data_IF_808306650071
#
_entry.id   IF_808306650071
#
_cell.length_a   1.000
_cell.length_b   1.000
_cell.length_c   1.000
_cell.angle_alpha   90.00
_cell.angle_beta   90.00
_cell.angle_gamma   90.00
#
_symmetry.space_group_name_H-M   'P 1'
#
loop_
_entity.id
_entity.type
_entity.pdbx_description
1 polymer ?
#
# COMPACT_ATOMS: atom_id res chain seq x y z
N UNK A 1 -13.50 3.92 -8.12
CA UNK A 1 -14.05 2.81 -6.37
C UNK A 1 -14.24 4.31 -5.27
N UNK A 2 -14.13 5.61 -5.25
CA UNK A 2 -13.89 6.54 -4.21
C UNK A 2 -16.19 6.75 -4.47
N UNK A 3 -16.44 6.96 -6.51
CA UNK A 3 -17.87 7.25 -6.09
C UNK A 3 -19.00 6.39 -5.64
N UNK A 4 -18.80 5.09 -5.66
CA UNK A 4 -19.27 3.86 -5.02
C UNK A 4 -19.75 3.49 -3.69
N UNK A 5 -17.94 4.28 -3.18
CA UNK A 5 -17.65 4.28 -1.55
C UNK A 5 -19.02 5.22 -0.96
N UNK A 6 -18.95 6.31 -1.55
CA UNK A 6 -19.69 7.71 -1.08
C UNK A 6 -21.23 7.57 -0.99
N UNK A 7 -21.73 6.56 -2.79
CA UNK A 7 -23.06 6.43 -2.40
C UNK A 7 -23.35 4.98 -1.98
N UNK A 8 -22.45 4.05 -2.00
CA UNK A 8 -22.72 3.09 -1.01
C UNK A 8 -22.00 2.31 -0.31
N UNK A 9 -21.88 3.08 1.09
CA UNK A 9 -20.33 3.15 1.68
C UNK A 9 -20.41 1.25 2.25
N UNK A 10 -21.66 0.46 2.33
CA UNK A 10 -21.29 -0.70 2.45
C UNK A 10 -21.19 -1.64 1.39
N UNK A 11 -21.10 -1.37 0.41
CA UNK A 11 -21.13 -1.86 -1.34
C UNK A 11 -19.91 -2.90 -1.00
N UNK A 12 -20.12 -4.59 -1.86
CA UNK A 12 -19.35 -5.24 -1.85
C UNK A 12 -18.62 -5.22 -2.97
N UNK A 13 -18.76 -4.20 -3.72
CA UNK A 13 -18.57 -3.70 -5.23
C UNK A 13 -17.46 -2.71 -5.10
N UNK A 14 -16.85 -2.38 -4.13
CA UNK A 14 -16.06 -1.53 -4.21
C UNK A 14 -14.36 -2.13 -4.32
N UNK A 15 -13.71 -2.46 -5.89
CA UNK A 15 -12.43 -3.01 -6.06
C UNK A 15 -12.29 -2.18 -7.35
N UNK A 16 -10.73 -2.14 -7.27
CA UNK A 16 -9.80 -2.01 -7.94
C UNK A 16 -8.70 -2.98 -8.85
N UNK A 17 -8.61 -3.55 -9.97
CA UNK A 17 -8.09 -4.55 -10.58
C UNK A 17 -6.83 -3.98 -11.26
N UNK A 18 -6.13 -5.05 -11.05
CA UNK A 18 -4.34 -4.60 -12.28
C UNK A 18 -4.05 -5.66 -12.66
N UNK A 19 -4.85 -6.86 -12.19
CA UNK A 19 -4.81 -7.95 -13.02
C UNK A 19 -5.59 -7.98 -14.07
N UNK A 20 -4.74 -8.23 -15.43
CA UNK A 20 -5.43 -8.51 -16.54
C UNK A 20 -5.04 -9.96 -16.79
N UNK A 21 -6.41 -11.13 -16.75
CA UNK A 21 -6.28 -12.37 -16.95
C UNK A 21 -5.33 -12.64 -18.59
N UNK A 22 -6.00 -11.87 -19.48
CA UNK A 22 -5.81 -11.95 -20.88
C UNK A 22 -4.53 -11.60 -21.12
N UNK A 23 -3.71 -11.20 -20.22
CA UNK A 23 -2.64 -10.41 -20.81
C UNK A 23 -1.53 -10.91 -20.00
N UNK A 24 -1.83 -11.13 -18.38
CA UNK A 24 -0.54 -10.82 -17.40
C UNK A 24 -0.22 -12.70 -17.63
N UNK A 25 -0.85 -13.56 -18.09
CA UNK A 25 -0.10 -15.15 -18.01
C UNK A 25 0.67 -15.16 -18.60
N UNK A 26 1.14 -14.14 -19.97
CA UNK A 26 2.48 -14.42 -20.81
C UNK A 26 3.30 -12.80 -21.32
N UNK A 27 2.60 -11.83 -20.32
CA UNK A 27 3.24 -11.08 -19.60
C UNK A 27 4.80 -10.71 -19.32
N UNK A 28 5.86 -10.78 -19.67
CA UNK A 28 7.09 -10.86 -18.95
C UNK A 28 7.25 -10.35 -17.33
N UNK A 29 6.44 -8.78 -17.31
CA UNK A 29 6.52 -8.46 -16.12
C UNK A 29 4.79 -8.08 -15.36
N UNK A 30 4.31 -9.02 -15.48
CA UNK A 30 2.75 -8.79 -14.69
C UNK A 30 3.02 -7.90 -13.29
N UNK A 31 1.74 -7.54 -12.98
CA UNK A 31 1.72 -6.86 -11.90
C UNK A 31 1.60 -7.80 -10.88
N UNK A 32 2.62 -7.06 -9.45
CA UNK A 32 2.57 -7.99 -8.65
C UNK A 32 1.03 -7.87 -7.48
N UNK A 33 0.99 -6.63 -7.62
CA UNK A 33 -0.24 -6.70 -6.75
C UNK A 33 -1.73 -7.07 -8.41
N UNK A 34 -2.51 -7.53 -7.33
CA UNK A 34 -3.77 -8.07 -7.98
C UNK A 34 -5.40 -7.40 -8.34
N UNK A 35 -5.26 -6.73 -7.09
CA UNK A 35 -6.57 -6.06 -6.59
C UNK A 35 -6.17 -5.10 -5.06
N UNK A 36 -7.83 -4.67 -4.80
CA UNK A 36 -7.63 -3.53 -4.01
C UNK A 36 -8.83 -3.73 -3.96
N UNK A 37 -9.40 -4.35 -2.94
CA UNK A 37 -10.95 -3.91 -2.26
C UNK A 37 -11.38 -3.45 -1.13
N UNK A 38 -12.31 -2.75 -1.02
CA UNK A 38 -12.76 -1.93 -0.13
C UNK A 38 -14.57 -1.94 0.38
N UNK A 39 -14.23 -1.28 1.63
CA UNK A 39 -15.74 -1.52 2.38
C UNK A 39 -15.34 -0.21 3.70
N UNK A 40 -16.68 0.83 3.36
CA UNK A 40 -16.79 1.51 4.58
C UNK A 40 -17.48 0.86 5.66
N UNK A 41 -17.63 0.68 7.04
CA UNK A 41 -18.11 0.20 8.12
C UNK A 41 -18.49 1.77 8.92
N UNK A 42 -20.03 1.90 9.29
CA UNK A 42 -20.31 3.47 10.47
C UNK A 42 -20.26 2.60 11.70
N UNK A 43 -19.37 3.69 12.76
CA UNK A 43 -19.70 3.22 13.79
C UNK A 43 -21.07 3.98 14.57
N UNK A 44 -21.49 3.86 15.66
CA UNK A 44 -22.18 4.69 16.46
C UNK A 44 -22.37 5.92 16.46
N UNK A 45 -21.02 6.33 16.26
CA UNK A 45 -20.58 7.90 16.59
C UNK A 45 -20.65 8.44 14.75
N UNK A 46 -20.92 7.81 14.15
CA UNK A 46 -21.13 8.43 12.70
C UNK A 46 -19.59 8.22 12.27
N UNK A 47 -18.40 8.07 12.60
CA UNK A 47 -17.42 7.85 11.99
C UNK A 47 -17.49 6.20 10.87
N UNK A 48 -16.59 6.78 10.04
CA UNK A 48 -16.83 5.48 8.75
C UNK A 48 -15.22 5.02 8.96
N UNK A 49 -15.01 3.85 9.10
CA UNK A 49 -13.90 3.06 8.83
C UNK A 49 -13.69 2.58 7.83
N UNK A 50 -12.39 2.69 7.11
CA UNK A 50 -12.32 2.42 5.47
C UNK A 50 -11.32 1.07 5.89
N UNK A 51 -11.71 -0.18 5.58
CA UNK A 51 -11.63 -1.26 5.62
C UNK A 51 -10.75 -1.75 4.03
N UNK A 52 -9.54 -2.35 4.28
CA UNK A 52 -9.34 -2.05 2.75
C UNK A 52 -8.75 -4.22 2.77
N UNK A 53 -9.03 -4.83 1.80
CA UNK A 53 -8.37 -6.04 1.23
C UNK A 53 -7.57 -5.98 0.02
N UNK A 54 -5.80 -6.20 0.24
CA UNK A 54 -5.11 -6.17 -0.76
C UNK A 54 -4.57 -7.59 -1.20
N UNK A 55 -4.56 -8.29 -2.11
CA UNK A 55 -3.76 -9.24 -3.08
C UNK A 55 -2.90 -8.67 -3.95
N UNK A 56 -2.08 -9.92 -2.93
CA UNK A 56 -0.49 -9.77 -4.01
C UNK A 56 -0.37 -11.32 -4.73
N UNK A 57 -0.20 -11.47 -6.19
CA UNK A 57 0.21 -12.94 -6.05
C UNK A 57 1.74 -13.13 -6.12
N UNK A 58 2.41 -12.36 -5.81
CA UNK A 58 3.97 -12.20 -5.25
C UNK A 58 5.09 -11.39 -4.86
N UNK A 59 5.01 -10.95 -3.38
CA UNK A 59 5.29 -10.09 -3.13
C UNK A 59 7.07 -10.36 -2.02
N UNK A 60 7.99 -9.55 -2.87
CA UNK A 60 9.41 -9.49 -1.98
C UNK A 60 9.41 -8.64 -0.38
N UNK A 61 9.55 -9.79 0.39
CA UNK A 61 9.21 -9.44 1.65
C UNK A 61 10.05 -8.64 1.99
N UNK A 62 11.72 -8.75 1.53
CA UNK A 62 12.55 -8.06 2.26
C UNK A 62 12.65 -6.41 1.71
N UNK A 63 12.71 -6.99 -0.09
CA UNK A 63 13.01 -5.96 -1.10
C UNK A 63 12.32 -4.13 -1.11
N UNK A 64 10.62 -4.84 -1.14
CA UNK A 64 9.29 -4.45 -1.76
C UNK A 64 8.45 -4.31 -0.59
N UNK A 65 8.33 -4.99 0.20
CA UNK A 65 7.26 -5.34 1.11
C UNK A 65 6.82 -3.76 2.00
N UNK A 66 7.99 -3.56 2.49
CA UNK A 66 8.10 -2.46 3.96
C UNK A 66 7.65 -1.28 3.02
N UNK A 67 7.94 -1.20 1.98
CA UNK A 67 7.85 0.27 1.24
C UNK A 67 6.05 0.25 0.16
N UNK A 68 5.75 -0.80 -0.19
CA UNK A 68 4.66 -1.19 -0.41
C UNK A 68 3.28 -1.48 0.38
N UNK A 69 3.69 -1.83 1.81
CA UNK A 69 2.11 -1.00 2.68
C UNK A 69 2.38 0.22 3.19
N UNK A 70 3.71 0.59 3.58
CA UNK A 70 3.32 2.19 3.65
C UNK A 70 2.99 2.49 2.34
N UNK A 71 3.18 2.70 1.12
CA UNK A 71 2.61 3.03 0.16
C UNK A 71 1.10 2.80 0.19
N UNK A 72 0.51 1.83 0.29
CA UNK A 72 -0.89 1.59 0.13
C UNK A 72 -1.71 2.12 1.44
N UNK A 73 -0.89 2.27 2.39
CA UNK A 73 -1.18 3.15 3.95
C UNK A 73 -1.76 4.60 3.91
N UNK A 74 -0.45 5.31 2.71
CA UNK A 74 -0.49 6.44 2.24
C UNK A 74 -1.67 6.82 1.86
N UNK A 75 -2.20 5.77 0.14
CA UNK A 75 -2.85 6.29 -0.43
C UNK A 75 -4.12 5.96 -0.13
N UNK A 76 -4.33 4.57 0.96
CA UNK A 76 -5.80 4.48 1.31
C UNK A 76 -6.16 5.87 2.33
N UNK A 77 -5.43 6.17 2.85
CA UNK A 77 -5.17 7.56 4.07
C UNK A 77 -5.37 8.96 3.00
N UNK A 78 -4.32 9.21 2.19
CA UNK A 78 -4.48 10.83 1.37
C UNK A 78 -5.37 11.03 0.32
N UNK A 79 -5.69 9.62 -0.35
CA UNK A 79 -6.65 9.14 -1.65
C UNK A 79 -7.81 9.10 -1.28
N UNK A 80 -7.92 7.42 -1.14
CA UNK A 80 -8.71 7.17 -0.56
C UNK A 80 -10.29 7.83 0.33
N UNK A 81 -9.39 7.59 1.53
CA UNK A 81 -10.47 8.33 3.02
C UNK A 81 -10.42 9.75 2.98
N UNK A 82 -9.60 10.41 2.71
CA UNK A 82 -9.92 12.07 2.36
C UNK A 82 -10.85 12.30 1.33
N UNK A 83 -10.86 11.50 -0.04
CA UNK A 83 -11.30 12.03 -0.66
C UNK A 83 -13.18 11.86 -0.60
N UNK A 84 -13.68 10.10 0.15
CA UNK A 84 -14.51 9.84 0.47
C UNK A 84 -15.09 10.93 1.72
N UNK A 85 -14.46 11.12 2.64
CA UNK A 85 -14.77 12.07 3.82
C UNK A 85 -14.99 13.40 3.38
N UNK A 86 -14.65 14.11 2.15
CA UNK A 86 -14.46 15.27 2.04
C UNK A 86 -15.84 15.35 1.40
N UNK A 87 -16.64 14.39 0.07
CA UNK A 87 -18.03 14.53 0.09
C UNK A 87 -18.85 13.80 0.28
N UNK A 88 -18.70 12.79 1.31
CA UNK A 88 -19.76 12.74 2.09
C UNK A 88 -20.25 13.83 3.55
N UNK A 89 -18.68 14.72 3.63
CA UNK A 89 -19.24 15.00 5.31
C UNK A 89 -18.94 14.62 5.95
N UNK A 90 -18.49 13.22 6.06
CA UNK A 90 -18.56 12.78 7.34
C UNK A 90 -17.01 11.88 7.88
N UNK A 91 -16.30 12.06 8.84
CA UNK A 91 -15.21 11.74 9.14
C UNK A 91 -14.68 9.75 9.14
N UNK A 92 -13.82 10.07 8.06
CA UNK A 92 -13.39 8.55 7.68
C UNK A 92 -11.60 7.99 8.43
N UNK A 93 -11.96 7.40 9.21
CA UNK A 93 -10.68 6.82 9.43
C UNK A 93 -10.42 5.39 8.66
N UNK A 94 -9.20 5.24 9.11
CA UNK A 94 -8.56 3.83 8.54
C UNK A 94 -9.03 2.86 9.09
N UNK A 95 -9.53 1.61 8.67
CA UNK A 95 -10.50 0.46 9.56
C UNK A 95 -8.83 -0.85 9.37
N UNK A 96 -10.12 -1.98 9.10
CA UNK A 96 -8.27 -3.18 8.91
C UNK A 96 -7.87 -2.97 7.68
N UNK A 97 -6.94 -3.12 7.49
CA UNK A 97 -6.11 -3.68 6.38
C UNK A 97 -5.34 -4.81 6.51
N UNK A 98 -6.10 -6.25 4.98
CA UNK A 98 -6.00 -7.20 5.04
C UNK A 98 -4.94 -7.72 4.14
N UNK A 99 -3.53 -7.48 4.04
CA UNK A 99 -2.27 -8.35 3.40
C UNK A 99 -2.65 -9.81 3.09
N UNK A 100 -2.88 -9.60 1.98
CA UNK A 100 -2.67 -11.16 0.82
C UNK A 100 -1.80 -11.12 0.40
N UNK A 101 -0.51 -11.84 0.47
CA UNK A 101 0.32 -12.88 -0.75
C UNK A 101 0.50 -14.18 -0.73
N UNK A 102 0.15 -14.21 -2.41
CA UNK A 102 0.16 -16.08 -2.86
C UNK A 102 1.78 -16.22 -2.20
N UNK A 103 2.56 -15.28 -2.66
CA UNK A 103 4.05 -16.00 -2.16
C UNK A 103 4.37 -14.81 -1.87
N UNK A 104 4.53 -14.68 -0.28
CA UNK A 104 5.57 -13.80 0.69
C UNK A 104 6.81 -14.38 0.59
N UNK A 105 7.99 -13.61 0.49
CA UNK A 105 9.22 -14.61 0.38
C UNK A 105 10.51 -13.66 0.08
N UNK A 106 11.46 -14.15 0.23
CA UNK A 106 12.47 -13.57 1.00
C UNK A 106 13.81 -13.78 -0.81
N UNK A 107 14.34 -13.30 -1.24
CA UNK A 107 14.73 -14.04 -2.43
C UNK A 107 16.39 -14.64 -2.14
N UNK A 108 16.85 -15.73 -2.36
CA UNK A 108 18.21 -16.38 -2.08
C UNK A 108 19.15 -15.22 -1.97
N UNK A 109 19.60 -14.61 -2.77
CA UNK A 109 20.31 -13.15 -2.78
C UNK A 109 20.33 -12.57 -2.03
N UNK A 110 19.48 -12.47 -1.03
CA UNK A 110 18.83 -11.20 -0.19
C UNK A 110 19.29 -11.79 1.21
N UNK A 111 19.06 -12.91 1.00
CA UNK A 111 19.05 -14.04 2.68
C UNK A 111 19.91 -13.42 3.57
N UNK A 112 21.16 -13.59 2.85
CA UNK A 112 22.35 -13.32 3.83
C UNK A 112 22.40 -11.67 4.28
N UNK A 113 21.75 -11.07 3.39
CA UNK A 113 21.22 -9.32 4.46
C UNK A 113 20.37 -9.17 4.99
N UNK A 114 19.58 -10.21 4.87
CA UNK A 114 18.23 -10.21 5.61
C UNK A 114 18.38 -10.21 6.83
N UNK A 115 19.43 -11.64 7.15
CA UNK A 115 20.30 -11.97 8.30
C UNK A 115 20.87 -11.43 9.22
N UNK A 116 21.79 -10.79 8.44
CA UNK A 116 22.68 -9.72 9.19
C UNK A 116 22.15 -8.83 9.62
N UNK A 117 21.01 -7.80 8.56
CA UNK A 117 20.84 -6.99 9.25
C UNK A 117 19.13 -6.76 10.01
N UNK A 118 18.33 -7.73 10.32
CA UNK A 118 16.89 -7.98 10.68
C UNK A 118 17.14 -9.36 11.34
N UNK A 119 17.54 -10.40 11.25
CA UNK A 119 17.20 -11.57 12.03
C UNK A 119 18.17 -11.52 13.34
N UNK A 120 19.39 -11.49 13.17
CA UNK A 120 20.38 -11.64 13.97
C UNK A 120 20.38 -10.38 15.05
N UNK A 121 19.82 -9.51 14.74
CA UNK A 121 19.81 -8.36 15.39
C UNK A 121 18.15 -8.69 16.38
N UNK A 122 17.20 -9.26 15.59
CA UNK A 122 15.98 -9.17 17.09
C UNK A 122 16.27 -9.88 18.35
N UNK A 123 17.03 -10.27 19.01
CA UNK A 123 16.89 -10.20 20.17
C UNK A 123 18.07 -8.81 20.65
N UNK A 124 18.80 -8.54 20.30
CA UNK A 124 19.64 -7.58 20.53
C UNK A 124 18.92 -5.90 20.12
N UNK A 125 17.98 -5.51 19.20
CA UNK A 125 17.36 -4.88 19.23
C UNK A 125 15.80 -4.12 19.56
N UNK A 126 15.71 -3.37 19.90
CA UNK A 126 14.57 -2.92 20.09
C UNK A 126 13.51 -2.77 19.02
N UNK A 127 12.41 -2.65 18.99
CA UNK A 127 11.18 -2.49 17.73
C UNK A 127 11.72 -0.77 17.31
N UNK A 128 11.49 0.09 18.10
CA UNK A 128 11.53 1.63 18.09
C UNK A 128 13.60 1.90 17.15
N UNK A 129 14.54 0.88 17.48
CA UNK A 129 15.30 0.27 16.74
C UNK A 129 15.29 0.37 15.15
N UNK A 130 14.48 -0.58 14.86
CA UNK A 130 14.12 -1.09 13.79
C UNK A 130 13.00 -0.29 12.65
N UNK A 131 12.73 1.17 13.29
CA UNK A 131 11.12 1.63 12.36
C UNK A 131 11.85 2.96 12.69
N UNK A 132 11.17 3.94 11.30
CA UNK A 132 11.27 4.76 11.19
C UNK A 132 9.83 5.89 11.51
N UNK A 133 10.47 6.86 12.07
CA UNK A 133 9.11 7.92 12.55
C UNK A 133 8.62 8.48 11.05
N UNK A 134 7.78 8.55 10.16
CA UNK A 134 7.70 9.75 9.59
C UNK A 134 7.55 10.82 9.91
N UNK A 135 7.19 11.32 10.54
CA UNK A 135 7.36 12.56 11.23
C UNK A 135 8.52 12.82 11.42
N UNK A 136 9.47 11.88 11.82
CA UNK A 136 11.22 12.21 11.98
C UNK A 136 11.68 13.71 10.53
N UNK A 137 12.16 14.66 10.87
CA UNK A 137 12.59 15.56 10.17
C UNK A 137 13.72 15.00 8.70
N UNK A 138 14.33 14.46 9.24
CA UNK A 138 15.32 13.56 8.49
C UNK A 138 14.62 12.42 7.40
N UNK A 139 13.29 11.64 7.89
CA UNK A 139 12.99 10.65 6.86
C UNK A 139 12.03 11.85 5.93
N UNK A 140 11.08 12.62 6.67
CA UNK A 140 10.56 13.81 6.01
C UNK A 140 11.38 14.58 4.46
N UNK A 141 12.20 14.84 4.82
CA UNK A 141 13.33 15.43 4.03
C UNK A 141 13.63 14.35 2.18
N UNK A 142 14.30 13.35 2.94
CA UNK A 142 14.72 11.90 1.78
C UNK A 142 13.15 11.95 1.14
N UNK A 143 12.06 11.80 1.85
CA UNK A 143 10.70 11.65 1.52
C UNK A 143 10.41 12.51 -0.13
N UNK A 144 10.73 13.81 0.03
CA UNK A 144 9.86 14.98 -0.04
C UNK A 144 11.36 15.30 -1.53
N UNK A 145 12.65 14.40 -1.18
CA UNK A 145 13.36 14.61 -2.27
C UNK A 145 13.16 13.85 -2.95
N UNK A 146 12.75 12.39 -2.87
CA UNK A 146 12.35 11.90 -3.56
C UNK A 146 10.95 12.19 -4.95
N UNK A 147 10.33 12.54 -4.43
CA UNK A 147 9.34 12.88 -5.17
C UNK A 147 9.27 13.61 -6.56
N UNK A 148 10.39 14.52 -6.73
CA UNK A 148 10.45 15.15 -7.89
C UNK A 148 11.24 14.22 -8.56
N UNK A 149 11.78 13.07 -8.22
CA UNK A 149 12.58 12.28 -9.42
C UNK A 149 11.85 11.16 -9.86
N UNK A 150 10.94 11.29 -8.66
CA UNK A 150 9.62 9.62 -9.07
C UNK A 150 9.04 10.80 -9.96
N UNK A 151 8.73 11.56 -10.19
CA UNK A 151 7.38 12.40 -10.93
C UNK A 151 8.04 12.59 -12.21
N UNK A 152 9.46 13.19 -12.26
CA UNK A 152 10.25 13.04 -13.65
C UNK A 152 10.29 11.80 -14.39
N UNK A 153 10.54 10.50 -13.72
CA UNK A 153 10.91 9.26 -13.96
C UNK A 153 9.14 8.71 -15.25
N UNK A 154 7.98 9.02 -14.28
CA UNK A 154 6.84 8.67 -14.97
C UNK A 154 6.55 9.29 -16.19
N UNK A 155 6.82 10.73 -15.74
CA UNK A 155 6.86 11.86 -16.88
C UNK A 155 7.67 11.42 -18.16
N UNK A 156 8.54 10.56 -18.30
CA UNK A 156 9.10 10.20 -19.02
C UNK A 156 9.18 8.89 -19.68
N UNK A 157 8.51 7.81 -18.95
CA UNK A 157 7.57 7.33 -19.35
C UNK A 157 6.37 7.11 -19.97
N UNK A 158 5.63 7.79 -19.55
CA UNK A 158 4.62 8.03 -20.28
C UNK A 158 4.45 9.22 -21.88
N UNK A 159 6.02 9.54 -22.16
CA UNK A 159 6.23 10.19 -23.12
C UNK A 159 6.59 9.28 -24.23
N UNK A 160 7.52 7.84 -23.45
CA UNK A 160 7.96 6.76 -24.57
C UNK A 160 7.25 5.52 -25.36
N UNK A 161 5.97 5.75 -24.01
CA UNK A 161 5.30 4.50 -24.49
C UNK A 161 3.70 4.63 -24.49
#
# INVERSE_FOLDING_TARGET
VIAKLVKQPFTRQAQMITWMPNLDLDCYDPPCLQSLWYRLLEDDDGTQWLNCNIRFRSNDAWGASFMNMFGFIMFNKEIIAAEVAKRTGKPVKLGRLNWHADSYHIYGKDIATAKARLFDRLATTTFADRTYRFDDPLIREMYDEAGPVVRAKIAEYDRTH
#
